data_IF_374807393267
#
_entry.id   IF_374807393267
#
_cell.length_a   1.000
_cell.length_b   1.000
_cell.length_c   1.000
_cell.angle_alpha   90.00
_cell.angle_beta   90.00
_cell.angle_gamma   90.00
#
_symmetry.space_group_name_H-M   'P 1'
#
loop_
_entity.id
_entity.type
_entity.pdbx_description
1 polymer ?
#
# COMPACT_ATOMS: atom_id res chain seq x y z
N UNK A 1 -10.65 -29.56 -8.35
CA UNK A 1 -9.40 -30.17 -7.91
C UNK A 1 -8.29 -29.25 -7.79
N UNK A 2 -8.33 -28.73 -6.33
CA UNK A 2 -7.04 -27.53 -6.25
C UNK A 2 -5.58 -28.20 -5.97
N UNK A 3 -4.74 -27.59 -6.60
CA UNK A 3 -3.32 -27.81 -6.42
C UNK A 3 -2.90 -27.68 -4.96
N UNK A 4 -2.71 -28.74 -4.19
CA UNK A 4 -2.63 -28.54 -2.94
C UNK A 4 -0.58 -28.24 -2.75
N UNK A 5 -0.29 -27.00 -2.36
CA UNK A 5 1.02 -27.04 -2.83
C UNK A 5 1.60 -27.62 -1.80
N UNK A 6 2.59 -28.46 -2.38
CA UNK A 6 3.43 -29.09 -1.30
C UNK A 6 4.23 -28.89 0.28
N UNK A 7 4.45 -29.00 1.05
CA UNK A 7 4.99 -28.72 2.09
C UNK A 7 6.31 -28.49 1.65
N UNK A 8 7.36 -28.20 2.17
CA UNK A 8 9.13 -28.04 1.74
C UNK A 8 10.03 -26.91 1.00
N UNK A 9 8.85 -26.01 0.66
CA UNK A 9 10.12 -24.75 -0.27
C UNK A 9 9.82 -23.91 0.60
N UNK A 10 10.63 -23.64 1.25
CA UNK A 10 11.41 -22.22 1.86
C UNK A 10 10.63 -21.18 0.98
N UNK A 11 9.62 -20.75 1.40
CA UNK A 11 8.74 -19.70 0.58
C UNK A 11 10.05 -18.34 0.24
N UNK A 12 10.07 -18.32 -0.93
CA UNK A 12 11.11 -17.45 -1.48
C UNK A 12 9.75 -16.28 -2.24
N UNK A 13 10.08 -14.68 -1.91
CA UNK A 13 9.06 -14.01 -2.66
C UNK A 13 9.51 -13.86 -4.22
N UNK A 14 8.22 -13.77 -5.03
CA UNK A 14 9.29 -14.05 -6.52
C UNK A 14 9.06 -12.74 -6.96
N UNK A 15 8.85 -11.48 -6.60
CA UNK A 15 9.10 -9.83 -6.35
C UNK A 15 10.35 -9.74 -5.59
N UNK A 16 10.37 -10.33 -4.56
CA UNK A 16 12.16 -9.22 -3.99
C UNK A 16 12.67 -10.45 -3.23
N UNK A 17 12.19 -11.32 -3.36
CA UNK A 17 13.74 -12.53 -2.74
C UNK A 17 13.56 -12.97 -1.32
N UNK A 18 12.60 -11.94 -0.43
CA UNK A 18 12.67 -12.32 0.82
C UNK A 18 12.20 -14.28 1.30
N UNK A 19 13.21 -14.45 2.29
CA UNK A 19 12.77 -15.52 2.83
C UNK A 19 12.23 -15.46 4.01
N UNK A 20 11.22 -16.16 4.61
CA UNK A 20 10.63 -16.10 6.49
C UNK A 20 11.51 -16.41 6.90
N UNK A 21 12.01 -16.15 8.16
CA UNK A 21 12.30 -16.63 9.30
C UNK A 21 11.88 -17.89 9.53
N UNK A 22 12.90 -18.78 10.45
CA UNK A 22 12.76 -19.58 11.45
C UNK A 22 10.81 -19.53 11.96
N UNK A 23 10.07 -20.44 11.76
CA UNK A 23 9.03 -20.57 12.61
C UNK A 23 7.56 -19.78 11.94
N UNK A 24 8.04 -18.90 10.70
CA UNK A 24 7.29 -18.06 10.12
C UNK A 24 6.61 -18.96 9.19
N UNK A 25 6.65 -20.54 8.63
CA UNK A 25 6.37 -21.19 7.49
C UNK A 25 5.35 -21.52 7.43
N UNK A 26 4.12 -21.55 8.84
CA UNK A 26 2.97 -21.89 8.57
C UNK A 26 1.61 -20.21 8.68
N UNK A 27 2.40 -19.42 8.19
CA UNK A 27 1.68 -18.12 8.11
C UNK A 27 0.78 -18.24 6.20
N UNK A 28 -0.34 -18.03 6.55
CA UNK A 28 -0.65 -17.82 5.72
C UNK A 28 -0.55 -16.12 5.11
N UNK A 29 0.32 -16.08 4.16
CA UNK A 29 0.83 -15.01 3.96
C UNK A 29 -0.10 -14.09 2.70
N UNK A 30 -1.11 -12.88 2.91
CA UNK A 30 -1.94 -12.69 1.58
C UNK A 30 -0.90 -11.49 0.91
N UNK A 31 0.31 -11.29 1.32
CA UNK A 31 1.16 -10.00 0.66
C UNK A 31 3.00 -10.62 1.31
N UNK A 32 3.30 -10.32 0.68
CA UNK A 32 4.98 -10.39 1.28
C UNK A 32 5.14 -9.78 2.58
N UNK A 33 5.61 -9.55 3.36
CA UNK A 33 5.81 -9.03 4.68
C UNK A 33 6.63 -7.62 4.19
N UNK A 34 7.88 -8.05 3.51
CA UNK A 34 9.12 -7.20 3.35
C UNK A 34 8.86 -6.13 1.91
N UNK A 35 8.10 -7.05 0.77
CA UNK A 35 8.05 -5.40 -0.45
C UNK A 35 6.27 -5.38 -0.01
N UNK A 36 5.40 -5.76 -0.15
CA UNK A 36 4.09 -5.64 0.43
C UNK A 36 3.37 -5.90 -0.97
N UNK A 37 3.93 -6.91 -1.98
CA UNK A 37 3.81 -7.87 -3.15
C UNK A 37 2.74 -8.72 -2.47
N UNK A 38 1.86 -9.29 -3.39
CA UNK A 38 0.68 -10.25 -3.36
C UNK A 38 0.60 -11.16 -4.77
N UNK A 39 -0.21 -12.41 -4.94
CA UNK A 39 0.23 -12.92 -5.83
C UNK A 39 -1.38 -12.96 -6.20
N UNK A 40 -2.36 -12.37 -7.43
CA UNK A 40 -3.43 -12.30 -7.58
C UNK A 40 -3.87 -14.06 -8.33
N UNK A 41 -4.76 -14.98 -7.86
CA UNK A 41 -4.33 -16.06 -8.23
C UNK A 41 -6.37 -15.94 -9.08
N UNK A 42 -6.61 -15.34 -9.19
CA UNK A 42 -8.26 -15.42 -10.17
C UNK A 42 -8.84 -13.79 -9.71
N UNK A 43 -9.15 -13.35 -11.07
CA UNK A 43 -10.16 -11.94 -10.91
C UNK A 43 -11.39 -12.28 -10.40
N UNK A 44 -12.00 -11.40 -10.59
CA UNK A 44 -13.65 -11.28 -10.28
C UNK A 44 -14.74 -11.85 -11.05
N UNK A 45 -14.32 -12.45 -12.08
CA UNK A 45 -15.13 -13.46 -12.57
C UNK A 45 -14.48 -14.94 -12.25
N UNK A 46 -13.66 -14.76 -11.70
CA UNK A 46 -13.11 -16.54 -11.66
C UNK A 46 -11.91 -16.56 -12.43
N UNK A 47 -11.35 -15.93 -13.13
CA UNK A 47 -10.82 -16.57 -14.55
C UNK A 47 -9.01 -16.26 -13.82
N UNK A 48 -8.44 -17.72 -13.85
CA UNK A 48 -6.51 -17.28 -13.68
C UNK A 48 -6.05 -16.42 -14.01
N UNK A 49 -6.06 -15.03 -13.25
CA UNK A 49 -4.82 -14.17 -13.42
C UNK A 49 -3.71 -14.21 -13.71
N UNK A 50 -3.08 -14.53 -12.08
CA UNK A 50 -1.45 -14.98 -11.89
C UNK A 50 -0.73 -13.63 -11.43
N UNK A 51 -1.15 -12.54 -11.78
CA UNK A 51 -0.82 -11.72 -11.68
C UNK A 51 -0.03 -10.93 -10.71
N UNK A 52 0.83 -9.76 -10.62
CA UNK A 52 1.33 -9.13 -9.32
C UNK A 52 0.63 -8.50 -8.81
N UNK A 53 -0.01 -8.81 -7.37
CA UNK A 53 -0.64 -7.48 -6.83
C UNK A 53 0.45 -6.28 -6.23
N UNK A 54 0.77 -5.44 -7.21
CA UNK A 54 1.61 -4.30 -6.79
C UNK A 54 1.07 -3.41 -5.23
N UNK A 55 1.74 -3.16 -4.58
CA UNK A 55 0.99 -2.09 -3.45
C UNK A 55 1.33 -1.07 -3.60
N UNK A 56 -0.09 -0.05 -3.59
CA UNK A 56 -0.38 1.28 -4.43
C UNK A 56 -0.30 2.31 -3.37
N UNK A 57 -1.36 1.72 -2.17
CA UNK A 57 -1.76 2.66 -1.20
C UNK A 57 -1.75 1.97 0.13
N UNK A 58 -1.97 2.58 1.27
CA UNK A 58 -2.57 2.23 2.28
C UNK A 58 -4.02 2.58 2.87
N UNK A 59 -5.17 2.22 3.69
CA UNK A 59 -5.53 3.31 4.10
C UNK A 59 -5.98 3.01 5.23
N UNK A 60 -5.90 3.83 6.69
CA UNK A 60 -6.59 3.43 7.61
C UNK A 60 -7.72 3.63 8.43
N UNK A 61 -8.15 2.53 9.10
CA UNK A 61 -9.78 2.39 9.76
C UNK A 61 -9.25 3.53 11.06
N UNK A 62 -8.45 2.59 11.72
CA UNK A 62 -7.46 4.05 13.26
C UNK A 62 -6.06 3.48 12.89
N UNK A 63 -5.60 4.07 14.17
CA UNK A 63 -4.04 4.15 14.56
C UNK A 63 -3.39 2.58 14.31
N UNK A 64 -4.33 1.81 14.84
CA UNK A 64 -3.84 0.39 14.78
C UNK A 64 -4.42 -0.80 14.00
N UNK A 65 -5.58 -0.14 13.23
CA UNK A 65 -5.86 -0.93 12.14
C UNK A 65 -5.67 -0.39 10.45
N UNK A 66 -5.36 -0.92 9.96
CA UNK A 66 -4.94 -0.40 8.49
C UNK A 66 -5.07 -1.76 7.68
N UNK A 67 -5.13 -1.13 5.90
CA UNK A 67 -5.19 -2.59 5.24
C UNK A 67 -4.10 -1.44 3.85
N UNK A 68 -3.45 -3.04 3.42
CA UNK A 68 -2.46 -2.36 2.11
C UNK A 68 -3.95 -2.27 1.17
N UNK A 69 -3.73 -1.10 0.04
CA UNK A 69 -4.19 -1.31 -1.00
C UNK A 69 -3.68 -1.79 -1.97
N UNK A 70 -3.77 -2.98 -3.46
CA UNK A 70 -2.65 -3.55 -4.16
C UNK A 70 -3.61 -3.48 -5.35
N UNK A 71 -2.74 -3.13 -6.26
CA UNK A 71 -3.54 -3.24 -8.27
C UNK A 71 -2.94 -4.59 -8.44
N UNK A 72 -3.79 -5.26 -9.41
CA UNK A 72 -3.03 -6.00 -10.06
C UNK A 72 -2.91 -5.26 -11.46
N UNK A 73 -1.33 -5.84 -11.32
CA UNK A 73 -0.35 -4.94 -13.09
C UNK A 73 -1.10 -5.96 -14.09
N UNK A 74 -1.86 -7.16 -14.02
CA UNK A 74 -2.39 -7.91 -15.23
C UNK A 74 -4.07 -7.37 -15.80
N UNK A 75 -4.45 -7.22 -14.41
CA UNK A 75 -6.40 -6.75 -14.77
C UNK A 75 -6.53 -6.00 -14.15
N UNK A 76 -5.62 -5.04 -13.37
CA UNK A 76 -6.11 -3.72 -12.76
C UNK A 76 -6.62 -3.84 -11.76
N UNK A 77 -7.68 -5.04 -11.15
CA UNK A 77 -8.23 -4.91 -9.96
C UNK A 77 -7.55 -4.70 -9.15
N UNK A 78 -8.52 -3.86 -7.58
CA UNK A 78 -8.10 -3.36 -6.50
C UNK A 78 -8.48 -4.89 -5.33
N UNK A 79 -7.06 -4.70 -4.86
CA UNK A 79 -7.29 -5.65 -3.42
C UNK A 79 -7.16 -5.15 -2.07
N UNK A 80 -7.48 -5.85 -1.15
CA UNK A 80 -6.96 -4.93 -0.08
C UNK A 80 -6.10 -6.33 1.52
N UNK A 81 -5.20 -6.15 1.60
CA UNK A 81 -4.88 -7.24 2.74
C UNK A 81 -4.68 -6.36 3.67
N UNK A 82 -4.74 -7.22 5.25
CA UNK A 82 -4.88 -6.48 6.61
C UNK A 82 -2.75 -6.07 6.93
N UNK A 83 -2.60 -5.10 7.35
CA UNK A 83 -1.39 -4.32 7.85
C UNK A 83 -1.28 -5.62 8.53
N UNK A 84 -0.04 -6.34 8.78
CA UNK A 84 0.93 -7.47 9.71
C UNK A 84 1.50 -6.30 10.66
N UNK A 85 2.10 -7.26 12.19
CA UNK A 85 3.51 -6.51 12.46
C UNK A 85 4.60 -7.22 12.06
N UNK A 86 4.26 -7.80 10.93
CA UNK A 86 5.67 -8.21 10.16
C UNK A 86 5.95 -7.34 9.15
N UNK A 87 4.78 -6.31 8.69
CA UNK A 87 5.27 -5.99 7.62
C UNK A 87 6.48 -4.83 7.55
N UNK A 88 6.95 -4.46 6.31
CA UNK A 88 8.01 -3.92 6.26
C UNK A 88 7.65 -2.28 6.93
N UNK A 89 7.83 -1.51 8.03
CA UNK A 89 7.48 -0.23 8.50
C UNK A 89 7.81 0.66 7.50
N UNK A 90 8.93 0.68 7.03
CA UNK A 90 9.63 1.66 5.81
C UNK A 90 8.80 1.46 4.30
N UNK A 91 8.80 0.62 4.09
CA UNK A 91 7.90 0.42 2.86
C UNK A 91 6.04 0.48 3.06
N UNK A 92 5.97 0.29 4.55
CA UNK A 92 4.37 0.84 4.81
C UNK A 92 4.47 2.98 4.99
N UNK A 93 5.47 3.00 5.04
CA UNK A 93 5.65 4.82 5.24
C UNK A 93 5.68 5.38 3.98
N UNK A 94 6.50 4.73 3.18
CA UNK A 94 6.51 4.78 1.61
C UNK A 94 5.48 5.20 0.97
N UNK A 95 4.28 4.06 1.35
CA UNK A 95 3.08 3.81 0.54
C UNK A 95 1.94 5.06 1.02
N UNK A 96 2.23 5.21 2.33
CA UNK A 96 1.24 6.63 3.11
C UNK A 96 2.01 7.70 2.16
N UNK A 97 3.57 7.90 2.07
CA UNK A 97 4.30 9.34 2.18
C UNK A 97 3.73 9.44 0.44
N UNK A 98 3.87 8.40 -0.34
CA UNK A 98 3.58 8.41 -1.88
C UNK A 98 2.79 9.38 -2.59
N UNK A 99 1.46 9.54 -1.89
CA UNK A 99 0.46 10.80 -3.05
C UNK A 99 1.28 11.90 -2.26
N UNK A 100 1.58 12.27 -1.47
CA UNK A 100 2.57 13.28 -0.88
C UNK A 100 4.11 14.31 -1.18
N UNK A 101 4.80 12.81 -1.87
CA UNK A 101 5.53 13.16 -2.43
C UNK A 101 5.59 13.16 -3.88
N UNK A 102 4.82 12.99 -4.65
CA UNK A 102 4.05 12.85 -6.01
C UNK A 102 2.79 13.30 -6.34
N UNK A 103 2.30 14.53 -5.83
CA UNK A 103 0.81 15.05 -5.76
C UNK A 103 0.72 15.08 -7.56
N UNK A 104 -1.25 14.50 -7.69
CA UNK A 104 -1.67 14.95 -8.84
C UNK A 104 -1.50 16.51 -9.38
N UNK A 105 -1.02 17.15 -8.39
CA UNK A 105 -1.21 18.73 -8.69
C UNK A 105 0.00 19.20 -8.54
N UNK A 106 0.79 20.76 -8.86
CA UNK A 106 1.90 21.30 -8.24
C UNK A 106 1.80 22.07 -7.04
N UNK A 107 2.28 21.40 -6.16
CA UNK A 107 2.13 21.50 -4.79
C UNK A 107 2.80 23.17 -4.24
N UNK A 108 3.94 23.13 -5.44
CA UNK A 108 4.64 24.64 -5.44
C UNK A 108 3.85 26.15 -6.12
N UNK A 109 2.55 25.87 -6.58
CA UNK A 109 1.77 26.56 -7.04
C UNK A 109 0.28 26.53 -6.25
N UNK A 110 0.30 26.34 -4.62
CA UNK A 110 -0.89 25.85 -4.13
C UNK A 110 -2.10 27.29 -3.51
N UNK A 111 -0.64 28.76 -3.71
CA UNK A 111 -1.82 29.59 -3.52
C UNK A 111 -2.30 30.58 -4.99
N UNK A 112 -1.72 30.26 -6.10
CA UNK A 112 -2.58 30.45 -7.30
C UNK A 112 -3.70 29.57 -7.43
N UNK A 113 -3.56 28.13 -7.42
CA UNK A 113 -4.28 27.19 -7.24
C UNK A 113 -6.13 27.56 -6.38
N UNK A 114 -5.60 28.47 -5.01
CA UNK A 114 -6.44 28.57 -4.03
C UNK A 114 -7.35 30.15 -4.63
N UNK A 115 -6.25 30.78 -5.51
CA UNK A 115 -7.11 32.08 -6.05
C UNK A 115 -7.90 31.46 -6.87
N UNK A 116 -7.57 30.53 -7.92
CA UNK A 116 -8.79 30.27 -8.84
C UNK A 116 -10.13 29.60 -8.25
N UNK A 117 -9.82 29.12 -7.08
CA UNK A 117 -11.02 28.40 -6.32
C UNK A 117 -11.81 29.85 -5.05
N UNK A 118 -11.66 31.03 -5.45
CA UNK A 118 -12.22 32.02 -4.88
C UNK A 118 -11.46 32.52 -3.58
N UNK A 119 -10.17 31.96 -3.35
CA UNK A 119 -9.40 32.83 -2.23
C UNK A 119 -9.93 32.35 -0.87
N UNK A 120 -10.59 31.25 -0.45
CA UNK A 120 -10.97 30.57 0.83
C UNK A 120 -10.36 30.30 1.56
N UNK A 121 -8.85 30.29 1.52
CA UNK A 121 -7.95 29.84 2.16
C UNK A 121 -7.27 30.78 3.36
N UNK A 122 -7.47 32.01 3.14
CA UNK A 122 -6.92 33.06 3.95
C UNK A 122 -6.22 32.79 5.60
N UNK A 123 -5.09 32.87 5.63
CA UNK A 123 -4.55 32.22 6.77
C UNK A 123 -4.26 33.49 7.91
N UNK A 124 -4.59 35.02 7.24
CA UNK A 124 -4.33 35.96 7.99
C UNK A 124 -4.54 36.05 9.54
N UNK A 125 -3.41 35.53 10.45
CA UNK A 125 -3.56 35.24 11.58
C UNK A 125 -2.64 34.06 12.51
N UNK A 126 -2.60 33.27 11.32
CA UNK A 126 -1.85 32.15 11.99
C UNK A 126 -0.63 32.17 12.48
N UNK A 127 0.38 33.22 12.19
CA UNK A 127 1.74 33.95 12.62
C UNK A 127 1.12 34.37 13.49
N UNK A 128 0.16 34.82 14.56
CA UNK A 128 0.25 35.32 15.44
C UNK A 128 0.16 34.83 16.95
N UNK A 129 -0.45 33.79 16.26
CA UNK A 129 -0.63 32.62 17.68
C UNK A 129 0.71 31.74 18.41
N UNK A 130 1.58 32.27 16.92
CA UNK A 130 2.88 30.70 17.42
C UNK A 130 4.15 31.30 17.67
N UNK A 131 3.71 32.68 18.39
CA UNK A 131 4.81 33.86 19.14
C UNK A 131 5.00 33.98 20.42
N UNK A 132 3.87 33.04 21.22
CA UNK A 132 3.18 32.89 22.74
C UNK A 132 3.98 31.61 23.24
#
# INVERSE_FOLDING_TARGET
>A
MGRKMKREEEFECPYCGWVPDAGMENIAWEHCPNCLSGLHDYDREGNACGGELEPISIWAKSRSQGRIIQRCVICGELRTSPITRHDNPVKLMSLAAGPLGAPAFPVERMQELLDLMGGQGSMEGWNREQRE
#
